data_IF_912452777345
#
_entry.id   IF_912452777345
#
_cell.length_a   1.000
_cell.length_b   1.000
_cell.length_c   1.000
_cell.angle_alpha   90.00
_cell.angle_beta   90.00
_cell.angle_gamma   90.00
#
_symmetry.space_group_name_H-M   'P 1'
#
loop_
_entity.id
_entity.type
_entity.pdbx_description
1 polymer ?
#
# COMPACT_ATOMS: atom_id res chain seq x y z
N UNK A 1 19.60 -0.92 -0.05
CA UNK A 1 18.47 -1.38 0.55
C UNK A 1 18.24 -0.74 1.95
N UNK A 2 17.02 -0.28 2.13
CA UNK A 2 16.59 1.27 2.56
C UNK A 2 15.37 0.37 3.38
N UNK A 3 15.41 0.20 4.76
CA UNK A 3 14.62 -0.54 5.85
C UNK A 3 13.88 0.89 6.05
N UNK A 4 12.24 0.29 6.34
CA UNK A 4 11.59 1.72 6.19
C UNK A 4 10.69 1.06 7.54
N UNK A 5 9.64 0.50 7.77
CA UNK A 5 9.18 -0.15 9.08
C UNK A 5 9.43 -1.62 9.44
N UNK A 6 9.02 -2.13 11.05
CA UNK A 6 9.20 -3.18 11.47
C UNK A 6 8.10 -3.75 12.30
N UNK A 7 7.74 -5.27 11.97
CA UNK A 7 6.68 -6.03 12.52
C UNK A 7 7.49 -7.10 13.32
N UNK A 8 6.95 -7.32 15.09
CA UNK A 8 7.61 -8.43 15.51
C UNK A 8 6.89 -9.06 15.65
N UNK A 9 7.31 -11.16 15.62
CA UNK A 9 6.59 -11.75 15.93
C UNK A 9 5.60 -12.19 17.46
N UNK A 10 4.73 -12.89 17.25
CA UNK A 10 4.64 -12.89 18.85
C UNK A 10 5.42 -13.73 19.85
N UNK A 11 6.15 -14.45 19.72
CA UNK A 11 7.20 -15.14 20.24
C UNK A 11 8.72 -14.48 20.43
N UNK A 12 8.67 -12.91 19.58
CA UNK A 12 10.06 -12.39 19.59
C UNK A 12 11.03 -12.69 19.34
N UNK A 13 10.72 -13.90 18.28
CA UNK A 13 12.06 -14.05 17.73
C UNK A 13 12.12 -13.71 16.58
N UNK A 14 11.88 -13.59 15.55
CA UNK A 14 11.31 -13.01 13.83
C UNK A 14 11.04 -11.82 13.97
N UNK A 15 11.56 -10.32 13.04
CA UNK A 15 11.30 -9.28 12.85
C UNK A 15 11.43 -10.02 11.38
N UNK A 16 9.98 -8.67 10.76
CA UNK A 16 9.82 -8.38 9.25
C UNK A 16 9.94 -6.74 9.04
N UNK A 17 10.86 -6.83 8.32
CA UNK A 17 11.25 -5.11 7.93
C UNK A 17 10.82 -4.75 6.29
N UNK A 18 10.23 -4.09 6.29
CA UNK A 18 9.87 -3.74 4.94
C UNK A 18 11.03 -2.81 4.21
N UNK A 19 11.18 -3.23 2.84
CA UNK A 19 12.56 -2.60 1.84
C UNK A 19 11.81 -2.10 0.89
N UNK A 20 11.25 -0.84 1.02
CA UNK A 20 10.32 -0.16 0.59
C UNK A 20 10.50 -0.18 -0.98
N UNK A 21 12.22 1.16 -1.59
CA UNK A 21 12.39 0.74 -2.57
C UNK A 21 12.72 -0.31 -3.26
N UNK A 22 12.90 -1.33 -2.39
CA UNK A 22 13.50 -2.42 -2.70
C UNK A 22 12.14 -3.51 -3.25
N UNK A 23 10.91 -2.82 -2.90
CA UNK A 23 9.81 -3.72 -3.22
C UNK A 23 9.46 -5.49 -2.12
N UNK A 24 10.28 -5.45 -1.39
CA UNK A 24 10.46 -6.57 -0.56
C UNK A 24 9.94 -6.64 1.48
N UNK A 25 10.24 -7.92 1.68
CA UNK A 25 10.56 -7.50 3.06
C UNK A 25 11.20 -8.70 3.26
N UNK A 26 12.32 -7.90 4.22
CA UNK A 26 13.47 -9.32 5.45
C UNK A 26 12.94 -8.96 6.63
N UNK A 27 12.99 -11.36 6.17
CA UNK A 27 13.18 -11.78 7.61
C UNK A 27 14.14 -11.57 8.45
N UNK A 28 14.42 -11.65 9.49
CA UNK A 28 15.21 -11.18 10.71
C UNK A 28 15.08 -12.23 11.64
N UNK A 29 16.26 -13.10 11.82
CA UNK A 29 16.22 -13.58 13.20
C UNK A 29 17.10 -12.75 14.36
N UNK A 30 16.14 -12.36 15.64
CA UNK A 30 16.14 -11.41 16.40
C UNK A 30 17.42 -11.82 17.31
N UNK A 31 17.16 -13.34 17.64
CA UNK A 31 18.40 -13.99 18.58
C UNK A 31 19.88 -13.98 17.77
N UNK A 32 19.71 -13.69 17.21
CA UNK A 32 20.90 -14.30 15.77
C UNK A 32 21.55 -13.07 15.36
N UNK A 33 20.48 -11.92 15.14
CA UNK A 33 20.81 -10.92 15.01
C UNK A 33 21.11 -10.94 13.39
N UNK A 34 20.28 -11.75 12.51
CA UNK A 34 20.88 -12.26 10.97
C UNK A 34 19.74 -11.77 9.65
N UNK A 35 19.44 -11.27 8.61
CA UNK A 35 18.91 -11.48 7.78
C UNK A 35 18.75 -13.00 7.32
N UNK A 36 17.28 -13.87 7.64
CA UNK A 36 17.23 -15.24 7.52
C UNK A 36 16.97 -15.11 5.86
N UNK A 37 16.08 -14.64 5.48
CA UNK A 37 15.62 -14.02 3.75
C UNK A 37 15.36 -12.79 3.40
N UNK A 38 15.04 -12.83 1.75
CA UNK A 38 14.64 -11.41 1.55
C UNK A 38 13.17 -12.02 1.09
N UNK A 39 12.26 -11.64 1.05
CA UNK A 39 10.97 -11.88 0.42
C UNK A 39 10.82 -10.73 -0.85
N UNK A 40 10.53 -11.00 -2.19
CA UNK A 40 10.03 -10.38 -3.31
C UNK A 40 8.52 -9.89 -3.11
N UNK A 41 8.33 -8.92 -3.59
CA UNK A 41 6.91 -8.62 -3.41
C UNK A 41 5.64 -9.03 -5.24
N UNK A 42 6.90 -8.98 -5.89
CA UNK A 42 6.75 -8.97 -7.61
C UNK A 42 5.35 -8.05 -7.63
N UNK A 43 4.59 -7.66 -8.66
CA UNK A 43 3.53 -6.61 -8.99
C UNK A 43 2.26 -7.46 -8.92
N UNK A 44 0.98 -6.01 -8.67
CA UNK A 44 0.04 -6.15 -9.42
C UNK A 44 -0.03 -6.20 -10.80
N UNK A 45 -0.73 -6.99 -11.72
CA UNK A 45 -1.33 -6.57 -12.74
C UNK A 45 -2.66 -5.78 -13.08
N UNK A 46 -2.92 -4.53 -13.30
CA UNK A 46 -3.84 -3.29 -13.37
C UNK A 46 -4.54 -3.97 -14.41
N UNK A 47 -4.70 -4.73 -15.70
CA UNK A 47 -5.44 -5.20 -16.41
C UNK A 47 -6.57 -5.84 -15.87
N UNK A 48 -6.43 -6.45 -14.75
CA UNK A 48 -7.21 -7.29 -14.35
C UNK A 48 -8.70 -7.01 -13.36
N UNK A 49 -9.52 -7.12 -13.48
CA UNK A 49 -10.66 -6.55 -13.03
C UNK A 49 -11.34 -6.05 -11.52
N UNK A 50 -10.14 -6.75 -10.45
CA UNK A 50 -9.74 -6.82 -9.19
C UNK A 50 -8.87 -4.90 -8.72
N UNK A 51 -8.18 -4.42 -9.93
CA UNK A 51 -7.02 -4.03 -9.64
C UNK A 51 -6.82 -2.77 -10.31
N UNK A 52 -7.98 -2.27 -10.98
CA UNK A 52 -8.45 -0.96 -11.54
C UNK A 52 -7.70 0.17 -10.46
N UNK A 53 -7.07 0.99 -11.02
CA UNK A 53 -6.76 2.72 -10.81
C UNK A 53 -7.51 3.59 -11.70
N UNK A 54 -7.33 4.48 -10.75
CA UNK A 54 -7.25 6.01 -11.49
C UNK A 54 -5.82 6.41 -12.03
N UNK A 55 -5.62 6.82 -12.73
CA UNK A 55 -4.21 7.11 -13.81
C UNK A 55 -3.80 8.41 -13.96
N UNK A 56 -4.62 9.38 -14.29
CA UNK A 56 -5.20 10.63 -14.62
C UNK A 56 -5.33 11.53 -13.83
N UNK A 57 -4.85 12.99 -12.98
CA UNK A 57 -5.22 14.06 -12.96
C UNK A 57 -6.04 14.86 -13.77
N UNK A 58 -5.83 14.55 -15.45
CA UNK A 58 -5.87 15.54 -16.18
C UNK A 58 -7.36 15.17 -17.12
N UNK A 59 -7.93 14.51 -17.12
CA UNK A 59 -9.22 13.59 -17.79
C UNK A 59 -10.58 14.30 -17.23
N UNK A 60 -10.39 15.33 -16.31
CA UNK A 60 -11.81 15.99 -15.54
C UNK A 60 -12.55 14.41 -14.88
N UNK A 61 -12.40 13.47 -14.66
CA UNK A 61 -13.32 12.42 -13.81
C UNK A 61 -12.31 11.81 -13.26
N UNK A 62 -12.80 11.24 -12.08
CA UNK A 62 -12.55 10.14 -11.04
C UNK A 62 -13.10 8.71 -11.83
N UNK A 63 -11.96 7.71 -12.50
CA UNK A 63 -12.60 6.47 -12.99
C UNK A 63 -11.32 5.82 -12.69
N UNK A 64 -11.50 4.82 -12.15
CA UNK A 64 -10.89 3.42 -11.73
C UNK A 64 -10.74 2.44 -13.05
N UNK A 65 -9.84 2.13 -14.04
CA UNK A 65 -10.01 1.71 -14.93
C UNK A 65 -8.75 0.44 -15.46
N UNK A 66 -8.96 -0.23 -15.84
CA UNK A 66 -8.11 -1.41 -16.19
C UNK A 66 -7.30 -0.56 -17.53
N UNK A 67 -6.10 -1.02 -16.82
CA UNK A 67 -4.86 -0.47 -18.18
C UNK A 67 -3.59 -1.72 -18.11
N UNK A 68 -2.78 -1.41 -18.98
CA UNK A 68 -2.01 -2.52 -19.31
C UNK A 68 -0.47 -2.09 -18.39
N UNK A 69 -0.73 -2.08 -17.39
CA UNK A 69 0.42 -1.67 -16.53
C UNK A 69 0.43 -2.72 -15.53
N UNK A 70 1.98 -2.65 -14.85
CA UNK A 70 1.88 -3.48 -13.58
C UNK A 70 1.88 -2.45 -12.60
N UNK A 71 2.27 -2.48 -11.43
CA UNK A 71 1.76 -1.61 -10.04
C UNK A 71 2.97 -2.40 -8.97
N UNK A 72 4.00 -1.86 -8.77
CA UNK A 72 4.77 -2.40 -7.51
C UNK A 72 4.18 -2.10 -6.29
N UNK A 73 4.16 -3.15 -5.23
CA UNK A 73 3.80 -2.57 -4.11
C UNK A 73 3.95 -1.52 -2.98
N UNK A 74 5.45 -1.94 -3.06
CA UNK A 74 6.28 -0.60 -2.36
C UNK A 74 6.07 -0.20 -0.53
N UNK A 75 5.52 -1.06 -0.13
CA UNK A 75 5.07 -1.13 0.89
C UNK A 75 5.66 -0.03 2.27
N UNK A 76 5.55 0.46 2.89
CA UNK A 76 6.01 1.69 4.01
C UNK A 76 5.57 0.88 5.14
N UNK A 77 4.42 1.02 5.68
CA UNK A 77 3.58 0.11 6.94
C UNK A 77 3.61 -1.26 7.10
N UNK A 78 4.29 -2.02 8.20
CA UNK A 78 4.20 -3.48 8.23
C UNK A 78 3.51 -3.93 9.97
N UNK A 79 2.56 -4.68 9.52
CA UNK A 79 1.88 -5.36 11.26
C UNK A 79 1.54 -6.86 10.94
N UNK A 80 2.32 -7.31 12.02
CA UNK A 80 2.41 -8.73 12.23
C UNK A 80 0.83 -9.29 13.02
N UNK A 81 0.41 -10.11 12.64
CA UNK A 81 -1.26 -10.37 13.25
C UNK A 81 -0.98 -11.80 13.12
N UNK A 82 -1.93 -12.81 13.86
CA UNK A 82 -2.32 -14.00 13.65
C UNK A 82 -4.01 -14.40 13.85
N UNK A 83 -4.50 -15.29 13.16
CA UNK A 83 -5.97 -15.85 12.91
C UNK A 83 -5.69 -17.08 13.02
N UNK A 84 -6.76 -17.80 13.07
CA UNK A 84 -6.69 -19.48 12.91
C UNK A 84 -5.41 -20.36 12.89
N UNK A 85 -4.94 -20.02 14.42
CA UNK A 85 -3.20 -20.67 14.34
C UNK A 85 -2.52 -19.87 13.00
N UNK A 86 -2.43 -19.36 11.83
CA UNK A 86 -1.34 -19.07 11.05
C UNK A 86 -1.00 -17.79 11.42
N UNK A 87 0.21 -17.05 10.99
CA UNK A 87 0.51 -15.62 11.05
C UNK A 87 1.00 -15.54 9.86
N UNK A 88 0.45 -13.60 10.13
CA UNK A 88 0.24 -13.09 8.74
C UNK A 88 0.49 -11.66 8.88
N UNK A 89 1.58 -10.76 7.88
CA UNK A 89 2.19 -9.77 7.70
C UNK A 89 0.77 -9.07 7.00
N UNK A 90 0.21 -7.60 7.21
CA UNK A 90 -0.52 -6.60 6.75
C UNK A 90 0.82 -5.43 5.80
N UNK A 91 0.72 -4.92 5.30
CA UNK A 91 1.38 -4.03 4.26
C UNK A 91 0.15 -3.06 3.66
N UNK A 92 0.92 -2.01 4.44
CA UNK A 92 0.38 -0.59 3.45
C UNK A 92 1.44 -0.49 2.04
N UNK A 93 0.93 -0.73 1.62
CA UNK A 93 1.35 -0.59 0.12
C UNK A 93 1.51 0.93 -0.45
N UNK A 94 2.54 1.83 -0.19
CA UNK A 94 2.43 3.36 -0.01
C UNK A 94 2.61 3.86 -1.93
N UNK A 95 4.09 3.81 -1.86
CA UNK A 95 4.80 4.04 -3.36
C UNK A 95 5.94 4.48 -3.35
N UNK A 96 6.66 4.83 -2.11
CA UNK A 96 8.06 5.38 -2.25
C UNK A 96 8.71 4.62 -3.19
N UNK A 97 10.15 5.46 -4.01
CA UNK A 97 11.00 4.79 -5.27
C UNK A 97 12.44 5.57 -4.75
N UNK A 98 13.11 4.96 -5.31
CA UNK A 98 14.75 4.73 -5.06
C UNK A 98 14.66 6.55 -5.50
N UNK A 99 15.35 7.13 -4.48
CA UNK A 99 15.98 8.87 -4.95
C UNK A 99 17.32 9.12 -4.52
N UNK A 100 18.39 9.75 -4.81
CA UNK A 100 19.73 10.16 -4.34
C UNK A 100 20.25 11.37 -4.91
N UNK A 101 21.27 11.79 -4.30
CA UNK A 101 22.16 12.88 -5.16
C UNK A 101 22.26 12.40 -6.65
N UNK A 102 21.58 13.21 -7.84
CA UNK A 102 22.00 12.83 -9.52
C UNK A 102 21.13 11.82 -9.90
N UNK A 103 20.29 11.04 -8.74
CA UNK A 103 19.58 9.87 -9.61
C UNK A 103 17.89 10.16 -8.88
N UNK A 104 17.16 10.06 -9.60
CA UNK A 104 15.87 9.96 -9.54
C UNK A 104 15.07 8.77 -10.09
N UNK A 105 14.32 7.72 -9.60
CA UNK A 105 13.95 6.62 -9.98
C UNK A 105 12.09 7.10 -10.77
N UNK A 106 11.64 7.85 -10.84
CA UNK A 106 10.89 8.31 -11.63
C UNK A 106 10.99 8.87 -13.33
N UNK A 107 9.26 8.40 -13.41
CA UNK A 107 9.54 9.34 -15.05
C UNK A 107 8.01 9.40 -15.02
N UNK A 108 7.77 10.21 -16.01
CA UNK A 108 5.98 10.07 -16.57
C UNK A 108 5.95 8.98 -17.47
N UNK A 109 4.87 8.49 -18.16
CA UNK A 109 4.56 7.34 -18.84
C UNK A 109 4.96 8.40 -20.25
N UNK A 110 4.45 9.57 -20.35
CA UNK A 110 4.53 9.87 -21.86
C UNK A 110 6.31 10.16 -22.04
N UNK A 111 6.98 10.44 -21.02
CA UNK A 111 8.55 10.45 -21.40
C UNK A 111 9.16 9.36 -22.01
N UNK A 112 8.91 7.79 -21.69
CA UNK A 112 8.83 6.44 -22.25
C UNK A 112 9.23 6.44 -22.96
N UNK A 113 9.87 5.85 -24.03
CA UNK A 113 9.57 4.98 -25.37
C UNK A 113 9.38 3.92 -25.17
N UNK A 114 7.97 3.55 -25.49
CA UNK A 114 7.39 2.59 -25.35
C UNK A 114 8.05 1.62 -26.54
N UNK A 115 7.88 0.25 -26.77
CA UNK A 115 7.89 -0.15 -27.63
C UNK A 115 6.75 -0.54 -28.73
N UNK A 116 7.40 -0.19 -29.94
CA UNK A 116 5.87 -0.05 -30.91
C UNK A 116 4.83 -1.96 -30.93
N UNK A 117 5.64 -2.75 -30.38
CA UNK A 117 5.21 -4.11 -30.58
C UNK A 117 4.17 -4.55 -29.53
N UNK A 118 4.78 -4.16 -28.56
CA UNK A 118 4.25 -4.18 -27.46
C UNK A 118 2.90 -3.49 -26.86
N UNK A 119 2.83 -1.87 -27.43
CA UNK A 119 2.35 -0.92 -27.00
C UNK A 119 1.49 -0.25 -28.78
N UNK A 120 1.27 -0.69 -29.78
CA UNK A 120 1.45 -0.31 -30.88
C UNK A 120 -0.22 0.54 -30.80
N UNK A 121 -0.74 1.19 -29.53
CA UNK A 121 -1.26 2.13 -29.54
C UNK A 121 -0.53 3.70 -28.49
N UNK A 122 0.85 3.20 -28.17
CA UNK A 122 1.46 4.23 -27.20
C UNK A 122 0.91 5.80 -27.52
N UNK A 123 0.79 6.01 -28.55
CA UNK A 123 0.55 7.67 -28.89
C UNK A 123 -1.12 7.71 -28.34
N UNK A 124 -2.19 7.24 -28.13
CA UNK A 124 -3.01 6.91 -27.38
C UNK A 124 -2.95 7.05 -25.76
N UNK A 125 -1.84 5.55 -25.47
CA UNK A 125 -1.56 5.62 -24.27
C UNK A 125 -1.18 6.97 -22.96
N UNK A 126 -0.34 7.24 -24.05
CA UNK A 126 0.64 8.54 -23.55
C UNK A 126 0.00 9.88 -23.42
N UNK A 127 -0.95 10.09 -23.79
CA UNK A 127 -1.67 10.97 -23.98
C UNK A 127 -1.87 11.45 -21.97
N UNK A 128 -2.38 12.82 -22.11
CA UNK A 128 -2.15 13.13 -20.37
C UNK A 128 -3.45 12.79 -19.62
N UNK A 129 -4.36 13.03 -20.19
CA UNK A 129 -6.11 12.05 -20.05
C UNK A 129 -5.76 10.78 -19.87
N UNK A 130 -4.79 9.61 -20.20
CA UNK A 130 -4.46 8.34 -20.16
C UNK A 130 -3.45 8.22 -19.29
N UNK A 131 -2.40 7.38 -19.55
CA UNK A 131 -1.36 7.30 -18.40
C UNK A 131 -0.29 8.05 -18.67
N UNK A 132 -0.29 9.15 -19.26
CA UNK A 132 0.77 9.97 -19.90
C UNK A 132 1.34 10.81 -18.53
N UNK A 133 0.36 10.93 -17.69
CA UNK A 133 0.69 11.99 -16.39
C UNK A 133 1.40 10.91 -15.72
N UNK A 134 0.84 9.35 -15.42
CA UNK A 134 0.87 8.53 -14.37
C UNK A 134 2.67 8.66 -13.97
N UNK A 135 3.02 8.51 -12.88
CA UNK A 135 4.41 7.80 -12.88
C UNK A 135 4.62 6.64 -12.59
N UNK A 136 5.67 6.45 -13.37
CA UNK A 136 6.65 4.98 -13.53
C UNK A 136 7.60 4.89 -13.32
N UNK A 137 8.20 3.83 -12.90
CA UNK A 137 9.72 3.58 -13.14
C UNK A 137 10.24 3.47 -14.00
N UNK A 138 11.67 4.23 -14.53
CA UNK A 138 12.57 4.08 -15.46
C UNK A 138 13.92 2.94 -15.30
N UNK A 139 13.58 2.11 -13.81
CA UNK A 139 14.74 1.08 -13.88
C UNK A 139 14.48 0.10 -14.08
N UNK A 140 12.80 -0.32 -14.35
CA UNK A 140 12.63 -1.36 -15.02
C UNK A 140 11.21 -1.46 -16.26
N UNK A 141 11.45 -2.39 -16.93
CA UNK A 141 10.52 -2.03 -18.10
C UNK A 141 10.75 -2.49 -19.65
N UNK A 142 12.49 -2.28 -19.57
CA UNK A 142 12.98 -1.96 -20.88
C UNK A 142 13.61 -4.28 -20.64
N UNK A 143 12.71 -4.96 -21.35
CA UNK A 143 13.11 -6.40 -21.23
C UNK A 143 14.55 -7.17 -21.97
N UNK A 144 14.64 -6.54 -23.15
CA UNK A 144 15.14 -7.09 -23.74
C UNK A 144 16.90 -5.84 -23.91
N UNK A 145 16.88 -5.19 -23.20
CA UNK A 145 17.78 -4.02 -23.10
C UNK A 145 18.19 -3.29 -24.61
N UNK A 146 17.42 -2.70 -25.29
CA UNK A 146 17.36 -2.50 -26.86
C UNK A 146 17.05 -0.41 -26.44
N UNK A 147 16.41 -0.20 -25.49
CA UNK A 147 16.27 1.30 -24.84
C UNK A 147 14.84 1.66 -24.88
N UNK A 148 13.94 0.64 -25.48
CA UNK A 148 12.91 1.03 -25.32
C UNK A 148 11.77 -0.05 -23.83
N UNK A 149 10.75 0.59 -24.12
CA UNK A 149 10.06 -0.28 -22.52
C UNK A 149 8.62 -1.41 -23.15
N UNK A 150 9.02 -2.44 -22.84
CA UNK A 150 8.14 -3.72 -23.37
C UNK A 150 6.93 -3.81 -22.29
N UNK A 151 7.04 -3.27 -20.68
CA UNK A 151 6.37 -2.99 -20.02
C UNK A 151 6.62 -1.61 -18.91
N UNK A 152 5.19 -1.28 -18.74
CA UNK A 152 5.33 -0.14 -18.08
C UNK A 152 4.73 -0.38 -16.22
N UNK A 153 5.97 -0.16 -15.55
CA UNK A 153 5.75 -0.28 -13.87
C UNK A 153 5.70 1.18 -13.35
N UNK A 154 4.01 0.75 -12.61
CA UNK A 154 3.97 2.06 -11.63
C UNK A 154 4.02 1.52 -10.28
N UNK A 155 3.94 2.84 -9.53
CA UNK A 155 4.70 3.02 -8.28
C UNK A 155 3.49 2.22 -6.99
N UNK A 156 3.75 2.30 -5.98
CA UNK A 156 2.36 2.14 -5.21
C UNK A 156 1.86 1.10 -4.82
N UNK A 157 1.00 0.11 -5.81
CA UNK A 157 -0.01 -0.36 -5.78
C UNK A 157 -1.36 -0.07 -4.96
N UNK A 158 -1.32 1.16 -4.11
CA UNK A 158 -2.37 1.69 -3.60
C UNK A 158 -3.29 1.00 -2.82
N UNK A 159 -2.94 -0.22 -1.91
CA UNK A 159 -4.20 -0.86 -1.49
C UNK A 159 -2.99 -1.94 -0.17
N UNK A 160 -3.64 -2.53 0.32
CA UNK A 160 -2.99 -2.96 1.53
C UNK A 160 -3.07 -4.93 0.87
N UNK A 161 -1.96 -5.18 1.38
CA UNK A 161 -1.80 -6.75 0.94
C UNK A 161 -1.29 -7.46 2.38
N UNK A 162 -1.83 -8.81 2.41
CA UNK A 162 -1.90 -9.64 3.34
C UNK A 162 -0.81 -10.86 3.18
N UNK A 163 0.71 -11.30 3.39
CA UNK A 163 1.30 -12.24 3.41
C UNK A 163 1.17 -13.41 4.42
N UNK A 164 1.27 -14.77 4.30
CA UNK A 164 1.36 -15.49 5.47
C UNK A 164 2.94 -15.10 5.53
N UNK A 165 3.13 -15.09 7.21
CA UNK A 165 4.40 -14.54 7.44
C UNK A 165 5.20 -16.14 7.38
N UNK A 166 5.19 -17.37 7.43
CA UNK A 166 6.12 -18.01 7.15
C UNK A 166 6.70 -18.23 5.76
N UNK A 167 5.56 -18.13 4.86
CA UNK A 167 6.12 -18.90 3.68
C UNK A 167 6.02 -17.23 2.67
N UNK A 168 5.61 -15.90 3.39
CA UNK A 168 6.35 -14.98 2.27
C UNK A 168 5.10 -15.26 1.07
N UNK A 169 4.41 -15.66 1.32
CA UNK A 169 2.98 -15.92 0.05
C UNK A 169 2.08 -14.90 0.14
N UNK A 170 1.46 -14.14 -1.03
CA UNK A 170 0.37 -13.38 -0.95
C UNK A 170 -0.75 -13.98 -1.04
N UNK A 171 -1.60 -13.40 0.20
CA UNK A 171 -2.66 -14.24 0.58
C UNK A 171 -3.77 -13.60 -0.03
N UNK A 172 -4.14 -12.03 0.30
CA UNK A 172 -4.86 -11.57 -0.40
C UNK A 172 -4.15 -9.73 -0.44
N UNK A 173 -4.73 -9.03 -1.56
CA UNK A 173 -4.29 -7.61 -1.99
C UNK A 173 -6.45 -7.24 -2.11
N UNK A 174 -6.51 -6.21 -1.14
CA UNK A 174 -7.63 -5.54 -1.39
C UNK A 174 -7.65 -5.05 -2.72
N UNK A 175 -7.19 -4.76 -3.37
CA UNK A 175 -7.11 -4.33 -4.96
C UNK A 175 -7.29 -2.74 -5.11
N UNK A 176 -8.43 -2.40 -5.35
CA UNK A 176 -9.37 -1.20 -5.91
C UNK A 176 -10.65 -1.12 -5.03
N UNK A 177 -10.35 -1.89 -3.82
CA UNK A 177 -12.04 -1.95 -2.83
C UNK A 177 -11.57 -0.80 -2.05
N UNK A 178 -10.14 0.00 -1.29
CA UNK A 178 -10.14 0.97 -0.66
C UNK A 178 -10.16 2.09 -1.36
N UNK A 179 -9.54 2.13 -2.61
CA UNK A 179 -9.95 3.90 -3.74
C UNK A 179 -11.46 3.81 -3.72
N UNK A 180 -11.99 2.79 -3.78
CA UNK A 180 -13.61 3.00 -4.14
C UNK A 180 -14.83 3.38 -3.07
N UNK A 181 -14.19 2.84 -2.06
CA UNK A 181 -14.55 3.09 -0.68
C UNK A 181 -14.50 4.86 -0.43
N UNK A 182 -13.38 5.39 -1.33
CA UNK A 182 -13.09 6.80 -0.51
C UNK A 182 -13.45 7.33 -1.84
N UNK A 183 -13.52 7.20 -2.95
CA UNK A 183 -14.93 7.83 -4.18
C UNK A 183 -16.16 8.03 -3.59
N UNK A 184 -16.79 6.57 -3.09
CA UNK A 184 -18.09 6.31 -2.65
C UNK A 184 -18.61 7.52 -1.14
N UNK A 185 -17.22 7.61 -0.61
CA UNK A 185 -17.28 8.46 0.70
C UNK A 185 -17.33 10.44 0.16
N UNK A 186 -16.92 10.50 -1.08
CA UNK A 186 -16.76 11.77 -1.97
C UNK A 186 -15.69 12.67 -1.38
N UNK A 187 -14.55 11.68 -0.78
CA UNK A 187 -13.16 12.14 -0.58
C UNK A 187 -12.10 12.01 -1.49
N UNK A 188 -12.06 11.26 -2.50
CA UNK A 188 -11.18 11.20 -2.88
C UNK A 188 -10.41 12.06 -4.07
N UNK A 189 -9.16 12.72 -3.97
CA UNK A 189 -8.21 13.78 -3.84
C UNK A 189 -7.59 13.20 -5.98
N UNK A 190 -8.67 14.02 -6.94
CA UNK A 190 -8.18 13.91 -8.50
C UNK A 190 -6.86 14.16 -8.47
N UNK A 191 -5.89 15.20 -8.20
CA UNK A 191 -4.86 15.63 -8.44
C UNK A 191 -3.61 14.86 -8.05
N UNK A 192 -4.22 13.63 -7.28
CA UNK A 192 -3.40 11.99 -6.95
C UNK A 192 -3.57 10.93 -7.67
N UNK A 193 -4.20 11.04 -8.57
CA UNK A 193 -4.40 9.90 -9.36
C UNK A 193 -3.40 9.76 -10.54
N UNK A 194 -2.68 10.65 -11.07
CA UNK A 194 -1.60 9.87 -11.65
C UNK A 194 0.05 9.72 -10.98
N UNK A 195 -0.47 9.56 -9.33
CA UNK A 195 0.40 9.11 -8.60
C UNK A 195 0.05 8.03 -7.65
N UNK A 196 0.28 8.44 -6.26
CA UNK A 196 -0.30 7.32 -5.40
C UNK A 196 -1.83 6.94 -4.91
N UNK A 197 -2.25 7.95 -5.44
CA UNK A 197 -3.87 8.19 -5.36
C UNK A 197 -3.92 8.30 -3.80
N UNK A 198 -4.99 7.42 -3.28
CA UNK A 198 -5.16 7.51 -1.25
C UNK A 198 -4.22 7.70 -0.57
N UNK A 199 -2.63 7.45 -1.11
CA UNK A 199 -1.27 6.74 -0.11
C UNK A 199 -1.40 6.34 1.42
N UNK A 200 -1.50 4.84 0.80
CA UNK A 200 -1.58 4.26 1.95
C UNK A 200 -0.15 3.95 2.98
N UNK A 201 -0.47 4.17 3.94
CA UNK A 201 0.80 4.67 4.49
C UNK A 201 1.41 3.95 5.67
N UNK A 202 -0.02 3.85 6.98
CA UNK A 202 0.01 3.31 7.99
C UNK A 202 -0.86 1.58 8.24
N UNK A 203 -0.40 1.00 8.28
CA UNK A 203 -1.31 0.01 8.82
C UNK A 203 -1.08 -0.70 10.82
N UNK A 204 -2.03 -0.76 10.93
CA UNK A 204 -1.91 -1.48 12.57
C UNK A 204 -2.74 -2.81 12.21
N UNK A 205 -3.01 -4.03 13.34
CA UNK A 205 -3.79 -4.94 13.17
C UNK A 205 -4.22 -5.61 14.77
N UNK A 206 -5.35 -5.71 14.93
CA UNK A 206 -5.36 -5.98 16.17
C UNK A 206 -7.18 -6.74 16.42
N UNK A 207 -6.98 -7.21 17.13
CA UNK A 207 -8.23 -7.77 17.85
C UNK A 207 -9.41 -7.21 18.59
N UNK A 208 -10.58 -7.19 17.98
CA UNK A 208 -11.55 -6.41 18.53
C UNK A 208 -12.59 -7.01 18.38
N UNK A 209 -12.84 -7.48 19.95
CA UNK A 209 -14.77 -7.89 19.88
C UNK A 209 -14.84 -9.57 18.69
N UNK A 210 -13.31 -10.19 19.21
CA UNK A 210 -13.54 -11.66 18.41
C UNK A 210 -13.06 -11.25 17.02
N UNK A 211 -12.91 -10.74 16.63
CA UNK A 211 -12.71 -10.09 14.94
C UNK A 211 -11.27 -9.84 14.88
N UNK A 212 -10.17 -10.03 13.50
CA UNK A 212 -9.04 -9.48 13.71
C UNK A 212 -9.42 -8.30 12.66
N UNK A 213 -8.78 -6.97 13.03
CA UNK A 213 -9.28 -5.76 12.09
C UNK A 213 -8.32 -5.12 11.70
N UNK A 214 -8.11 -4.65 10.97
CA UNK A 214 -6.94 -4.05 10.03
C UNK A 214 -7.32 -2.31 9.89
N UNK A 215 -6.38 -1.64 10.43
CA UNK A 215 -6.75 0.16 10.69
C UNK A 215 -5.54 0.08 9.75
N UNK A 216 -5.95 1.46 8.78
CA UNK A 216 -5.04 1.60 7.03
C UNK A 216 -4.92 2.82 7.30
N UNK A 217 -4.33 3.28 7.53
CA UNK A 217 -4.15 5.26 7.41
C UNK A 217 -3.86 5.73 5.74
N UNK A 218 -4.77 6.37 5.56
CA UNK A 218 -4.52 7.10 4.07
C UNK A 218 -4.51 8.20 4.28
N UNK A 219 -2.89 8.70 4.00
CA UNK A 219 -2.08 10.19 3.82
C UNK A 219 -2.98 11.02 3.29
N UNK A 220 -3.03 10.80 1.81
CA UNK A 220 -3.56 11.64 1.20
C UNK A 220 -4.89 12.11 0.86
N UNK A 221 -5.73 11.67 1.93
CA UNK A 221 -7.43 11.96 2.11
C UNK A 221 -8.16 12.00 3.28
N UNK A 222 -7.07 12.27 4.41
CA UNK A 222 -7.05 12.31 5.68
C UNK A 222 -8.03 11.17 6.39
N UNK A 223 -7.87 10.36 6.25
CA UNK A 223 -8.36 8.84 6.64
C UNK A 223 -8.01 7.52 7.04
N UNK A 224 -8.71 6.90 8.37
CA UNK A 224 -8.55 5.46 8.14
C UNK A 224 -9.46 4.61 7.64
N UNK A 225 -8.81 3.20 7.25
CA UNK A 225 -10.21 2.45 6.69
C UNK A 225 -9.58 1.56 7.61
N UNK A 226 -10.65 0.68 7.89
CA UNK A 226 -10.84 -0.40 8.50
C UNK A 226 -11.56 -1.67 8.00
N UNK A 227 -10.59 -3.23 7.94
CA UNK A 227 -11.02 -4.38 7.54
C UNK A 227 -10.99 -4.90 8.45
N UNK A 228 -11.83 -5.88 8.06
CA UNK A 228 -12.15 -7.25 8.75
C UNK A 228 -11.46 -8.35 8.49
N UNK A 229 -10.43 -8.46 8.72
CA UNK A 229 -9.14 -9.43 8.16
C UNK A 229 -9.11 -11.02 9.40
N UNK A 230 -9.82 -10.98 9.58
CA UNK A 230 -10.03 -12.56 10.62
C UNK A 230 -10.41 -13.63 9.41
N UNK A 231 -10.62 -13.36 8.36
CA UNK A 231 -10.47 -14.30 6.76
C UNK A 231 -9.48 -14.10 6.17
N UNK A 232 -8.20 -14.03 6.64
CA UNK A 232 -6.87 -13.60 5.93
C UNK A 232 -7.24 -13.66 4.27
N UNK A 233 -7.47 -14.22 4.02
CA UNK A 233 -7.56 -14.65 2.32
C UNK A 233 -9.30 -13.58 1.74
N UNK A 234 -9.77 -13.36 2.60
CA UNK A 234 -11.47 -12.43 2.03
C UNK A 234 -11.63 -11.52 3.25
N UNK A 235 -10.62 -10.15 3.07
CA UNK A 235 -10.81 -9.32 3.88
C UNK A 235 -12.01 -8.46 3.71
N UNK A 236 -12.86 -7.88 4.53
CA UNK A 236 -14.45 -7.19 4.31
C UNK A 236 -14.01 -5.71 4.91
N UNK A 237 -14.45 -5.05 3.91
CA UNK A 237 -14.34 -3.50 4.55
C UNK A 237 -15.68 -3.27 5.83
N UNK A 238 -15.48 -2.45 6.46
CA UNK A 238 -16.00 -2.21 7.66
C UNK A 238 -16.37 -0.79 7.88
N UNK A 239 -15.72 -0.05 8.32
CA UNK A 239 -15.86 1.28 7.71
C UNK A 239 -14.88 2.57 7.57
N UNK A 240 -14.87 3.34 7.04
CA UNK A 240 -14.00 4.94 7.12
C UNK A 240 -14.05 6.02 8.03
N UNK A 241 -13.52 6.45 8.33
CA UNK A 241 -13.09 7.55 9.20
C UNK A 241 -12.29 8.81 8.83
N UNK A 242 -12.76 10.15 9.27
CA UNK A 242 -11.32 10.81 8.74
C UNK A 242 -10.79 11.31 10.37
N UNK A 243 -9.54 12.08 9.59
CA UNK A 243 -8.29 11.89 10.87
C UNK A 243 -7.92 13.34 10.91
N UNK A 244 -6.65 14.16 11.40
CA UNK A 244 -5.78 14.89 10.80
C UNK A 244 -5.49 15.02 9.74
N UNK A 245 -5.06 16.33 9.19
CA UNK A 245 -4.40 15.93 7.71
C UNK A 245 -3.21 14.98 7.76
N UNK A 246 -2.73 14.13 6.74
CA UNK A 246 -2.00 13.34 6.87
C UNK A 246 -1.80 12.43 8.02
N UNK A 247 -2.32 11.46 7.83
CA UNK A 247 -2.13 10.43 8.99
C UNK A 247 -1.43 9.44 8.78
N UNK A 248 -0.06 9.36 9.55
CA UNK A 248 0.99 8.47 9.36
C UNK A 248 1.23 7.11 10.27
N UNK A 249 1.34 7.48 11.60
CA UNK A 249 1.28 6.47 12.81
C UNK A 249 -0.01 6.63 13.27
N UNK A 250 -0.21 4.83 13.02
CA UNK A 250 -1.39 3.97 13.46
C UNK A 250 -1.46 3.01 14.71
N UNK A 251 -1.86 2.90 15.88
CA UNK A 251 -1.40 2.18 16.94
C UNK A 251 -2.78 1.99 17.52
N UNK A 252 -2.89 0.88 17.77
CA UNK A 252 -3.99 0.18 18.33
C UNK A 252 -3.40 -0.47 20.23
N UNK A 253 -4.34 -0.04 20.76
CA UNK A 253 -4.27 -0.07 22.69
C UNK A 253 -4.95 -0.66 22.65
N UNK A 254 -5.14 -1.86 23.73
CA UNK A 254 -5.90 -2.81 24.11
C UNK A 254 -7.11 -2.22 24.87
N UNK A 255 -7.84 -2.50 25.61
CA UNK A 255 -8.60 -2.20 26.47
C UNK A 255 -7.92 -2.58 27.64
N UNK A 256 -7.50 -3.55 27.69
CA UNK A 256 -6.45 -3.58 29.74
C UNK A 256 -5.07 -2.95 29.53
N UNK A 257 -5.24 -1.97 28.06
CA UNK A 257 -3.57 -1.58 28.84
C UNK A 257 -4.39 0.46 28.03
N UNK A 258 -5.44 0.22 28.22
CA UNK A 258 -6.07 1.59 27.81
C UNK A 258 -6.30 2.64 28.57
N UNK A 259 -6.51 3.90 29.51
CA UNK A 259 -6.96 4.13 30.85
C UNK A 259 -8.66 4.09 30.99
N UNK A 260 -9.14 4.32 29.72
CA UNK A 260 -10.59 4.03 30.09
C UNK A 260 -11.53 2.75 29.80
N UNK A 261 -10.47 1.52 29.75
CA UNK A 261 -11.01 -0.06 29.32
C UNK A 261 -11.56 -0.19 28.18
N UNK A 262 -11.54 0.38 27.15
CA UNK A 262 -12.02 0.71 26.16
C UNK A 262 -10.47 0.20 24.97
N UNK A 263 -11.00 -0.28 23.72
CA UNK A 263 -10.27 -0.26 22.58
C UNK A 263 -10.02 1.10 22.24
N UNK A 264 -8.97 1.55 21.52
CA UNK A 264 -8.06 3.15 21.50
C UNK A 264 -8.04 2.57 20.58
N UNK A 265 -7.85 3.62 19.45
CA UNK A 265 -6.79 3.11 18.07
C UNK A 265 -6.44 5.23 18.45
N UNK A 266 -4.87 5.22 17.92
CA UNK A 266 -4.42 6.33 18.27
C UNK A 266 -3.53 6.62 16.63
N UNK A 267 -3.75 7.99 15.99
CA UNK A 267 -3.46 8.07 15.15
C UNK A 267 -3.03 9.23 14.91
N UNK A 268 -1.53 9.66 14.62
CA UNK A 268 -0.43 10.65 14.43
C UNK A 268 -0.27 10.70 12.95
N UNK A 269 -0.98 12.03 12.66
CA UNK A 269 -1.27 13.34 11.51
C UNK A 269 -0.04 14.09 11.13
N UNK A 270 0.70 13.98 10.55
CA UNK A 270 2.16 15.11 10.29
C UNK A 270 1.58 16.18 9.69
N UNK A 271 0.50 16.76 8.72
CA UNK A 271 0.61 17.79 8.19
C UNK A 271 -0.16 18.78 9.29
N UNK A 272 -0.97 18.05 9.91
CA UNK A 272 -1.74 19.25 11.46
C UNK A 272 -0.75 19.33 12.17
N UNK A 273 -0.04 18.27 12.59
CA UNK A 273 0.92 18.19 14.03
C UNK A 273 0.04 17.21 15.24
N UNK A 274 -1.30 16.20 14.67
CA UNK A 274 -2.29 16.24 15.63
C UNK A 274 -2.35 14.80 16.20
N UNK A 275 -2.22 14.42 17.28
CA UNK A 275 -2.55 12.85 17.64
C UNK A 275 -4.17 13.05 18.27
N UNK A 276 -5.00 11.70 17.73
CA UNK A 276 -6.39 11.60 17.45
C UNK A 276 -6.37 10.57 18.12
N UNK A 277 -7.01 10.25 19.58
CA UNK A 277 -7.73 8.99 19.65
C UNK A 277 -9.39 8.51 19.89
N UNK A 278 -9.47 7.47 18.79
CA UNK A 278 -10.90 7.26 18.91
C UNK A 278 -10.76 5.93 19.42
N UNK A 279 -12.57 5.49 19.11
CA UNK A 279 -12.67 3.97 20.59
C UNK A 279 -14.25 3.48 19.98
N UNK A 280 -14.66 2.86 19.88
CA UNK A 280 -15.74 2.34 19.69
C UNK A 280 -17.06 2.98 20.57
N UNK A 281 -17.86 3.19 20.01
CA UNK A 281 -18.86 3.91 20.32
C UNK A 281 -19.98 2.30 21.56
N UNK A 282 -19.47 1.45 21.68
CA UNK A 282 -19.89 0.56 22.74
C UNK A 282 -19.10 -0.57 23.24
N UNK A 283 -19.10 -0.72 23.82
CA UNK A 283 -18.21 -1.94 24.37
C UNK A 283 -18.44 -2.95 23.73
#
# INVERSE_FOLDING_TARGET
IEPEYIAISADSKKAYVTLQENNGVAEVDIVSGSITKINPLGTRDISLAENPFDVSDKDNKILLSNWPIKAFYLPDAISFFSTGGTSYLALANEGDTRAWKGYDEEVRVKSLKLDPTKFPTAATLQLDGNLGRLTATKAYGDTDGDGDYDEIYATGGRSLSILNAGTGALVANIGKDLEQHVIDAGKYDDERSDNKGVEVEGVTVAQVNGKMLAFIGLERVDMVAVYDVTTSAAPKFVQLFSTGDAPEGVLFVKPKDSPNGRSLLIVASEGDGTVKFFQPNKI
#
